data_IF_821619065857
#
_entry.id   IF_821619065857
#
_cell.length_a   1.000
_cell.length_b   1.000
_cell.length_c   1.000
_cell.angle_alpha   90.00
_cell.angle_beta   90.00
_cell.angle_gamma   90.00
#
_symmetry.space_group_name_H-M   'P 1'
#
loop_
_entity.id
_entity.type
_entity.pdbx_description
1 polymer ?
#
# COMPACT_ATOMS: atom_id res chain seq x y z
N UNK A 1 -12.79 14.13 10.16
CA UNK A 1 -11.37 13.92 9.47
C UNK A 1 -10.18 15.14 9.93
N UNK A 2 -9.86 16.11 10.50
CA UNK A 2 -8.61 16.62 10.34
C UNK A 2 -7.81 15.74 11.95
N UNK A 3 -8.94 15.88 13.05
CA UNK A 3 -8.35 15.08 14.45
C UNK A 3 -7.76 13.76 13.87
N UNK A 4 -8.15 12.80 13.26
CA UNK A 4 -7.47 11.52 12.91
C UNK A 4 -6.58 11.53 12.09
N UNK A 5 -6.38 12.12 11.13
CA UNK A 5 -4.82 13.16 10.06
C UNK A 5 -3.86 13.45 11.25
N UNK A 6 -4.32 14.30 11.95
CA UNK A 6 -3.27 15.00 13.07
C UNK A 6 -2.90 13.87 14.38
N UNK A 7 -3.82 13.37 14.88
CA UNK A 7 -3.12 12.17 15.76
C UNK A 7 -2.04 11.18 14.84
N UNK A 8 -2.68 10.75 13.56
CA UNK A 8 -1.74 10.06 12.64
C UNK A 8 -0.01 10.18 12.58
N UNK A 9 -0.10 11.60 12.08
CA UNK A 9 1.16 12.32 11.95
C UNK A 9 2.04 12.96 13.01
N UNK A 10 1.61 12.63 14.33
CA UNK A 10 1.97 13.01 15.14
C UNK A 10 2.61 11.52 16.37
N UNK A 11 1.56 10.58 15.94
CA UNK A 11 1.79 8.87 16.64
C UNK A 11 2.80 8.30 15.94
N UNK A 12 2.60 8.40 14.86
CA UNK A 12 3.32 7.62 13.42
C UNK A 12 4.36 8.70 13.34
N UNK A 13 6.03 7.89 12.79
CA UNK A 13 6.94 8.46 12.43
C UNK A 13 6.54 9.40 11.16
N UNK A 14 7.40 10.59 10.94
CA UNK A 14 8.39 10.84 11.71
C UNK A 14 8.31 11.43 12.72
N UNK A 15 6.31 11.98 13.32
CA UNK A 15 5.84 12.64 13.64
C UNK A 15 6.63 12.38 15.45
N UNK A 16 6.60 11.30 15.82
CA UNK A 16 6.43 10.49 17.44
C UNK A 16 8.09 10.94 17.60
N UNK A 17 8.99 10.67 16.45
CA UNK A 17 10.58 10.91 16.93
C UNK A 17 10.34 12.29 16.76
N UNK A 18 9.84 13.18 15.97
CA UNK A 18 10.31 15.16 16.57
C UNK A 18 9.44 15.06 17.97
N UNK A 19 8.33 14.72 18.47
CA UNK A 19 7.62 14.97 19.81
C UNK A 19 8.84 14.32 20.39
N UNK A 20 10.03 13.60 20.30
CA UNK A 20 10.43 12.84 21.49
C UNK A 20 11.88 13.88 21.27
N UNK A 21 12.20 14.08 20.86
CA UNK A 21 13.36 15.60 20.55
C UNK A 21 12.61 16.44 21.33
N UNK A 22 11.77 16.93 20.96
CA UNK A 22 11.09 18.10 21.60
C UNK A 22 11.24 17.91 22.96
N UNK A 23 10.82 16.64 23.47
CA UNK A 23 10.24 16.23 24.75
C UNK A 23 11.86 16.36 25.67
N UNK A 24 13.14 15.85 25.22
CA UNK A 24 14.03 15.93 25.26
C UNK A 24 14.79 16.67 25.76
N UNK A 25 14.52 18.15 25.03
CA UNK A 25 14.76 19.38 24.86
C UNK A 25 14.58 20.44 26.23
N UNK A 26 13.22 19.84 25.91
CA UNK A 26 12.62 20.85 27.06
C UNK A 26 12.58 20.06 28.67
N UNK A 27 12.99 19.08 28.83
CA UNK A 27 13.19 18.12 30.12
C UNK A 27 14.73 18.29 30.40
N UNK A 28 15.38 19.09 29.31
CA UNK A 28 17.13 18.50 29.84
C UNK A 28 17.75 19.13 30.96
N UNK A 29 17.16 20.22 31.42
CA UNK A 29 17.25 20.86 32.96
C UNK A 29 17.18 20.20 33.86
N UNK A 30 15.20 19.85 34.03
CA UNK A 30 14.61 19.21 34.96
C UNK A 30 14.98 17.64 35.23
N UNK A 31 15.65 17.32 33.81
CA UNK A 31 15.05 15.54 34.10
C UNK A 31 16.20 14.90 33.04
N UNK A 32 17.65 15.13 33.36
CA UNK A 32 18.49 14.75 32.59
C UNK A 32 18.72 13.71 32.27
N UNK A 33 18.50 12.74 32.71
CA UNK A 33 18.74 10.98 32.17
C UNK A 33 17.35 10.89 31.69
N UNK A 34 15.75 11.34 31.58
CA UNK A 34 14.74 10.80 31.03
C UNK A 34 14.99 11.86 29.48
N UNK A 35 15.74 13.10 29.39
CA UNK A 35 16.06 13.52 28.09
C UNK A 35 16.76 13.30 27.12
N UNK A 36 17.97 12.28 28.15
CA UNK A 36 19.08 11.58 26.96
C UNK A 36 18.19 10.51 26.64
N UNK A 37 17.70 9.75 26.99
CA UNK A 37 16.61 8.88 26.68
C UNK A 37 15.78 8.88 24.91
N UNK A 38 14.79 10.19 25.65
CA UNK A 38 14.67 10.92 24.65
C UNK A 38 15.07 11.10 23.26
N UNK A 39 16.16 11.81 23.45
CA UNK A 39 17.29 11.71 22.32
C UNK A 39 17.72 10.76 21.48
N UNK A 40 18.15 9.76 22.31
CA UNK A 40 18.53 8.37 21.85
C UNK A 40 17.94 7.86 21.21
N UNK A 41 15.94 8.00 21.76
CA UNK A 41 14.99 7.02 20.80
C UNK A 41 14.74 7.92 19.49
N UNK A 42 14.95 9.06 19.95
CA UNK A 42 14.32 10.18 19.01
C UNK A 42 15.48 9.89 17.53
N UNK A 43 16.64 10.54 17.64
CA UNK A 43 17.88 9.83 16.72
C UNK A 43 17.94 8.71 16.45
N UNK A 44 18.22 7.80 17.23
CA UNK A 44 18.49 6.48 17.06
C UNK A 44 17.30 5.92 16.16
N UNK A 45 16.01 6.27 16.56
CA UNK A 45 14.80 6.05 15.14
C UNK A 45 15.09 6.69 13.74
N UNK A 46 15.43 7.85 14.14
CA UNK A 46 15.31 8.93 12.89
C UNK A 46 16.76 8.17 11.99
N UNK A 47 17.55 7.48 12.68
CA UNK A 47 18.77 6.95 11.96
C UNK A 47 18.61 5.28 11.35
N UNK A 48 18.09 4.57 12.67
CA UNK A 48 17.60 3.41 12.21
C UNK A 48 16.22 3.36 10.67
N UNK A 49 15.44 3.87 10.87
CA UNK A 49 14.25 4.37 9.70
C UNK A 49 14.50 4.77 8.81
N UNK A 50 16.23 5.09 8.64
CA UNK A 50 17.08 6.07 6.87
C UNK A 50 17.56 4.51 6.87
N UNK A 51 17.97 3.43 7.56
CA UNK A 51 18.77 2.41 7.03
C UNK A 51 18.06 1.28 5.97
N UNK A 52 19.07 1.13 4.58
CA UNK A 52 18.42 0.37 3.97
C UNK A 52 18.36 -1.14 4.73
N UNK A 53 18.92 -1.53 4.90
CA UNK A 53 19.42 -3.17 6.08
C UNK A 53 18.33 -3.26 6.87
N UNK A 54 18.19 -2.40 7.59
CA UNK A 54 16.96 -2.11 8.38
C UNK A 54 15.24 -2.34 7.69
N UNK A 55 14.75 -1.91 6.76
CA UNK A 55 13.95 -1.59 6.22
C UNK A 55 14.17 -2.55 4.99
N UNK A 56 15.19 -3.74 4.63
CA UNK A 56 14.69 -4.96 3.83
C UNK A 56 14.63 -5.80 4.82
N UNK A 57 15.44 -6.15 6.00
CA UNK A 57 14.81 -7.14 7.08
C UNK A 57 13.35 -7.01 7.34
N UNK A 58 13.03 -5.77 7.75
CA UNK A 58 11.08 -5.57 8.17
C UNK A 58 10.68 -6.19 7.25
N UNK A 59 10.82 -5.58 6.00
CA UNK A 59 10.43 -5.98 4.47
C UNK A 59 10.05 -7.44 4.52
N UNK A 60 11.17 -7.98 4.41
CA UNK A 60 11.35 -9.84 4.41
C UNK A 60 10.48 -10.20 5.41
N UNK A 61 10.10 -9.73 6.71
CA UNK A 61 8.68 -10.54 7.63
C UNK A 61 7.82 -10.20 7.12
N UNK A 62 7.36 -9.15 6.52
CA UNK A 62 5.91 -8.67 6.05
C UNK A 62 5.57 -9.30 4.50
N UNK A 63 6.78 -9.31 3.56
CA UNK A 63 6.34 -9.51 2.23
C UNK A 63 6.64 -11.34 2.02
N UNK A 64 5.74 -12.06 2.89
CA UNK A 64 5.05 -12.85 2.67
C UNK A 64 5.16 -13.82 1.82
N UNK A 65 4.36 -12.76 0.97
CA UNK A 65 3.38 -13.76 -0.45
C UNK A 65 4.84 -13.75 -1.62
N UNK A 66 5.09 -14.79 -2.02
CA UNK A 66 5.93 -14.50 -3.58
C UNK A 66 5.12 -14.28 -4.28
N UNK A 67 6.46 -13.35 -5.63
CA UNK A 67 5.47 -13.03 -6.46
C UNK A 67 4.76 -14.24 -7.73
N UNK A 68 4.08 -13.66 -8.47
CA UNK A 68 3.36 -14.39 -9.32
C UNK A 68 4.28 -14.88 -10.44
N UNK A 69 4.50 -16.13 -10.45
CA UNK A 69 5.13 -16.41 -11.57
C UNK A 69 4.56 -16.39 -12.65
N UNK A 70 5.63 -16.03 -13.54
CA UNK A 70 5.06 -15.03 -14.99
C UNK A 70 4.76 -16.90 -16.08
N UNK A 71 5.03 -17.72 -15.69
CA UNK A 71 4.84 -19.14 -16.42
C UNK A 71 3.08 -18.99 -16.28
N UNK A 72 2.77 -18.42 -15.44
CA UNK A 72 1.28 -19.23 -15.01
C UNK A 72 0.20 -17.73 -15.33
N UNK A 73 0.73 -16.58 -16.11
CA UNK A 73 -0.26 -15.72 -16.39
C UNK A 73 -1.19 -16.18 -17.34
N UNK A 74 -0.73 -17.00 -18.74
CA UNK A 74 -1.32 -17.12 -19.50
C UNK A 74 -2.68 -17.92 -19.21
N UNK A 75 -2.29 -18.80 -17.55
CA UNK A 75 -3.63 -19.77 -17.29
C UNK A 75 -4.33 -18.67 -16.46
N UNK A 76 -3.77 -18.02 -15.67
CA UNK A 76 -4.81 -17.27 -14.64
C UNK A 76 -6.41 -17.35 -14.85
N UNK A 77 -6.64 -17.38 -16.43
CA UNK A 77 -8.33 -17.71 -16.28
C UNK A 77 -9.00 -19.04 -15.99
N UNK A 78 -8.00 -19.85 -15.84
CA UNK A 78 -8.74 -21.01 -15.05
C UNK A 78 -8.71 -21.07 -14.13
N UNK A 79 -8.81 -19.78 -12.98
CA UNK A 79 -7.90 -19.88 -11.53
C UNK A 79 -8.85 -18.48 -11.18
N UNK A 80 -9.14 -17.81 -11.91
CA UNK A 80 -10.12 -16.58 -11.90
C UNK A 80 -10.83 -15.73 -12.61
N UNK A 81 -11.54 -15.22 -12.27
CA UNK A 81 -12.58 -14.38 -13.30
C UNK A 81 -12.25 -13.13 -13.75
N UNK A 82 -11.80 -11.84 -12.61
CA UNK A 82 -10.95 -10.69 -13.12
C UNK A 82 -10.06 -10.61 -12.11
N UNK A 83 -9.24 -9.30 -12.51
CA UNK A 83 -8.00 -8.65 -11.98
C UNK A 83 -8.73 -7.70 -11.17
N UNK A 84 -8.23 -7.38 -9.97
CA UNK A 84 -8.40 -6.30 -9.06
C UNK A 84 -7.51 -5.81 -8.46
N UNK A 85 -7.24 -4.61 -9.23
CA UNK A 85 -6.04 -3.39 -8.79
C UNK A 85 -6.61 -2.55 -7.86
N UNK A 86 -5.82 -2.42 -6.38
CA UNK A 86 -5.99 -1.33 -5.26
C UNK A 86 -5.47 0.13 -5.90
N UNK A 87 -6.11 0.90 -5.68
CA UNK A 87 -5.68 2.73 -5.65
C UNK A 87 -4.16 2.49 -4.64
N UNK A 88 -3.51 3.60 -4.77
CA UNK A 88 -2.27 4.20 -3.63
C UNK A 88 -2.42 5.48 -3.80
N UNK A 89 -3.23 6.22 -3.95
CA UNK A 89 -3.14 7.71 -3.80
C UNK A 89 -3.30 7.95 -5.12
N UNK A 90 -2.73 9.61 -5.40
CA UNK A 90 -3.01 10.21 -6.61
C UNK A 90 -1.99 11.12 -6.44
N UNK A 91 -1.39 11.73 -7.85
CA UNK A 91 -0.29 13.09 -7.98
C UNK A 91 -1.45 13.69 -8.35
N UNK A 92 -1.72 15.38 -7.81
CA UNK A 92 -2.78 16.14 -8.04
C UNK A 92 -2.54 17.09 -8.79
N UNK A 93 -2.97 17.63 -9.94
CA UNK A 93 -3.04 18.44 -10.90
C UNK A 93 -1.86 18.71 -11.53
N UNK A 94 -1.05 17.70 -12.27
CA UNK A 94 0.00 17.42 -12.34
C UNK A 94 0.51 18.24 -14.09
N UNK A 95 1.10 19.27 -13.66
CA UNK A 95 1.22 20.06 -14.44
C UNK A 95 1.71 19.50 -15.95
N UNK A 96 2.29 18.26 -16.00
CA UNK A 96 2.92 17.63 -17.54
C UNK A 96 1.71 17.70 -18.44
N UNK A 97 0.26 16.36 -17.44
CA UNK A 97 -0.38 16.01 -17.91
C UNK A 97 -1.68 16.66 -18.01
N UNK A 98 -1.50 18.01 -17.30
CA UNK A 98 -2.94 18.71 -17.10
C UNK A 98 -4.00 18.02 -16.33
N UNK A 99 -3.90 17.19 -15.39
CA UNK A 99 -4.55 16.09 -14.52
C UNK A 99 -4.43 15.43 -13.58
N UNK A 100 -5.21 14.89 -12.75
CA UNK A 100 -4.78 13.99 -11.79
C UNK A 100 -4.31 12.86 -12.02
N UNK A 101 -2.97 12.23 -12.02
CA UNK A 101 -2.33 10.70 -12.41
C UNK A 101 -2.11 10.27 -10.87
N UNK A 102 -2.13 8.71 -11.26
CA UNK A 102 -1.37 7.74 -10.00
C UNK A 102 -0.42 7.82 -9.60
N UNK A 103 -0.01 7.64 -9.03
CA UNK A 103 1.02 7.77 -8.02
C UNK A 103 2.22 6.74 -8.52
N UNK A 104 3.65 6.91 -8.87
CA UNK A 104 4.55 6.16 -8.76
C UNK A 104 4.22 4.43 -8.85
N UNK A 105 3.87 4.39 -7.50
CA UNK A 105 3.44 2.85 -6.76
C UNK A 105 2.25 2.35 -7.53
N UNK A 106 0.90 3.23 -8.05
CA UNK A 106 -0.20 3.04 -8.28
C UNK A 106 0.22 2.44 -10.01
N UNK A 107 1.46 3.34 -10.79
CA UNK A 107 1.45 2.92 -11.96
C UNK A 107 2.29 1.47 -11.87
N UNK A 108 3.00 0.93 -11.37
CA UNK A 108 3.68 -0.34 -11.17
C UNK A 108 2.42 -1.23 -10.68
N UNK A 109 1.89 -0.84 -9.83
CA UNK A 109 0.28 -2.10 -9.93
C UNK A 109 -0.32 -2.09 -11.34
N UNK A 110 -0.46 -0.93 -11.91
CA UNK A 110 -1.35 -0.90 -13.29
C UNK A 110 -0.23 -1.25 -14.34
N UNK A 111 0.92 -1.54 -14.77
CA UNK A 111 1.67 -2.17 -15.27
C UNK A 111 1.85 -3.63 -15.19
N UNK A 112 1.36 -4.14 -14.15
CA UNK A 112 1.47 -5.54 -13.61
C UNK A 112 -0.15 -6.02 -13.79
N UNK A 113 -0.72 -5.29 -14.10
CA UNK A 113 -2.34 -5.84 -14.19
C UNK A 113 -2.78 -5.49 -15.91
N UNK A 114 -1.73 -4.38 -16.41
CA UNK A 114 -2.34 -4.49 -18.02
C UNK A 114 -0.97 -5.84 -18.28
N UNK A 115 -0.61 -6.06 -18.33
CA UNK A 115 0.42 -7.28 -18.49
C UNK A 115 -0.52 -8.34 -18.25
N UNK A 116 -0.90 -8.47 -16.69
CA UNK A 116 -1.68 -10.05 -16.49
C UNK A 116 -2.55 -9.96 -17.45
N UNK A 117 -3.90 -8.91 -18.04
CA UNK A 117 -4.85 -8.71 -18.81
C UNK A 117 -3.92 -9.40 -20.09
N UNK A 118 -3.68 -8.77 -20.49
CA UNK A 118 -3.04 -8.49 -22.12
C UNK A 118 -2.94 -10.29 -21.97
N UNK A 119 -1.96 -11.10 -21.30
CA UNK A 119 -1.29 -12.49 -21.57
C UNK A 119 -2.40 -13.42 -21.06
N UNK A 120 -3.51 -12.99 -20.05
CA UNK A 120 -4.71 -13.99 -19.68
C UNK A 120 -6.28 -13.90 -20.23
N UNK A 121 -6.46 -12.65 -21.02
CA UNK A 121 -8.08 -12.30 -20.94
C UNK A 121 -8.44 -11.82 -20.33
N UNK A 122 -8.57 -11.79 -19.14
CA UNK A 122 -9.34 -11.49 -17.60
C UNK A 122 -9.20 -9.81 -17.45
N UNK A 123 -10.83 -9.74 -17.82
CA UNK A 123 -10.85 -8.11 -17.07
C UNK A 123 -11.05 -7.42 -15.66
N UNK A 124 -10.33 -6.25 -15.97
CA UNK A 124 -9.77 -5.39 -14.65
C UNK A 124 -11.21 -4.53 -14.09
N UNK A 125 -11.04 -5.03 -12.62
CA UNK A 125 -11.66 -3.86 -11.82
C UNK A 125 -10.41 -2.70 -10.84
N UNK A 126 -10.79 -1.49 -11.41
CA UNK A 126 -9.99 -0.53 -10.41
C UNK A 126 -10.59 -0.27 -9.42
N UNK A 127 -10.28 -0.38 -8.20
CA UNK A 127 -11.15 0.00 -6.83
C UNK A 127 -9.86 1.11 -5.89
N UNK A 128 -10.89 2.18 -5.58
CA UNK A 128 -10.19 2.89 -4.55
C UNK A 128 -10.58 4.51 -5.34
N UNK A 129 -11.54 4.85 -3.66
CA UNK A 129 -12.10 6.41 -3.24
C UNK A 129 -11.63 7.33 -3.82
N UNK A 130 -12.61 8.65 -3.12
CA UNK A 130 -11.75 9.88 -3.29
C UNK A 130 -10.73 10.20 -2.10
N UNK A 131 -9.99 10.52 -2.67
CA UNK A 131 -8.91 11.59 -1.28
C UNK A 131 -8.96 12.74 -0.89
N UNK A 132 -9.13 12.92 -0.25
CA UNK A 132 -9.81 13.43 1.47
C UNK A 132 -11.19 14.40 0.41
N UNK A 133 -12.20 13.69 -0.15
CA UNK A 133 -13.54 13.72 -0.26
C UNK A 133 -13.37 13.98 -1.79
N UNK A 134 -12.03 15.07 -2.00
CA UNK A 134 -12.20 15.39 -3.44
C UNK A 134 -12.20 14.65 -4.90
N UNK A 135 -13.47 14.59 -5.97
CA UNK A 135 -13.29 13.80 -7.62
C UNK A 135 -11.81 14.43 -7.95
N UNK A 136 -11.12 13.56 -8.83
CA UNK A 136 -12.05 12.21 -9.20
C UNK A 136 -11.88 11.12 -8.37
N UNK A 137 -12.32 10.62 -8.85
CA UNK A 137 -11.59 8.95 -7.45
C UNK A 137 -10.19 8.27 -7.75
N UNK A 138 -9.74 7.38 -7.27
CA UNK A 138 -8.54 6.52 -7.11
C UNK A 138 -8.91 5.62 -8.75
N UNK A 139 -9.90 4.92 -8.59
CA UNK A 139 -10.37 4.07 -9.80
C UNK A 139 -10.58 4.83 -10.96
N UNK A 140 -11.18 5.81 -10.77
CA UNK A 140 -11.11 6.87 -12.00
C UNK A 140 -10.00 6.49 -12.60
N UNK A 141 -9.10 7.26 -11.99
CA UNK A 141 -7.83 7.95 -12.36
C UNK A 141 -6.72 7.04 -13.07
N UNK A 142 -6.41 5.67 -12.00
CA UNK A 142 -6.47 4.48 -12.67
C UNK A 142 -7.08 3.69 -13.67
N UNK A 143 -8.29 3.72 -13.81
CA UNK A 143 -8.71 3.61 -15.72
C UNK A 143 -8.71 4.27 -16.25
N UNK A 144 -8.41 5.72 -16.23
CA UNK A 144 -7.85 6.48 -17.55
C UNK A 144 -6.59 6.01 -17.90
N UNK A 145 -5.79 6.02 -16.89
CA UNK A 145 -4.24 5.52 -17.10
C UNK A 145 -4.04 4.48 -17.25
N UNK A 146 -4.70 2.86 -17.13
CA UNK A 146 -4.94 1.87 -17.94
C UNK A 146 -5.13 1.73 -19.48
N UNK A 147 -6.06 2.77 -19.99
CA UNK A 147 -6.58 2.70 -20.99
C UNK A 147 -5.56 3.56 -21.93
N UNK A 148 -4.93 4.92 -21.50
CA UNK A 148 -4.19 5.88 -22.28
C UNK A 148 -3.03 5.63 -22.23
N UNK A 149 -2.06 4.83 -21.12
CA UNK A 149 -0.82 4.66 -20.86
C UNK A 149 -0.38 2.70 -21.69
N UNK A 150 -1.63 2.21 -21.33
CA UNK A 150 -1.39 0.97 -21.22
C UNK A 150 -2.13 -0.07 -22.32
N UNK A 151 -2.84 0.90 -22.99
CA UNK A 151 -3.93 0.11 -23.70
C UNK A 151 -4.65 -0.88 -23.50
N UNK A 152 -5.25 -0.80 -22.25
CA UNK A 152 -6.05 -1.87 -21.33
C UNK A 152 -7.83 -0.98 -20.80
N UNK A 153 -8.71 -1.57 -21.03
CA UNK A 153 -9.97 -0.63 -20.71
C UNK A 153 -9.96 -1.82 -19.21
N UNK A 154 -10.08 -0.51 -18.36
CA UNK A 154 -10.96 -1.09 -17.03
C UNK A 154 -12.71 -1.62 -17.15
N UNK A 155 -12.84 -2.90 -17.21
CA UNK A 155 -14.36 -2.87 -17.35
C UNK A 155 -15.21 -2.52 -15.55
N UNK A 156 -14.64 -2.70 -14.85
CA UNK A 156 -15.58 -2.27 -13.69
C UNK A 156 -14.49 -0.75 -12.98
N UNK A 157 -15.05 -0.09 -12.47
CA UNK A 157 -14.55 1.18 -11.13
C UNK A 157 -15.47 0.81 -10.11
N UNK A 158 -14.52 0.86 -9.08
CA UNK A 158 -15.32 1.13 -7.53
C UNK A 158 -14.52 2.14 -7.09
N UNK A 159 -15.31 3.66 -6.99
CA UNK A 159 -14.49 4.54 -6.57
C UNK A 159 -15.14 5.12 -5.09
N UNK A 160 -15.92 4.76 -4.25
CA UNK A 160 -16.29 5.19 -2.76
C UNK A 160 -15.46 4.51 -1.79
N UNK A 161 -14.15 3.65 -2.07
CA UNK A 161 -13.83 3.27 -0.60
C UNK A 161 -12.98 4.14 0.11
N UNK A 162 -12.73 3.97 1.40
CA UNK A 162 -11.52 4.92 1.70
C UNK A 162 -10.79 3.85 2.67
N UNK A 163 -11.17 2.52 2.53
CA UNK A 163 -9.93 1.80 3.61
C UNK A 163 -9.82 0.32 2.51
N UNK A 164 -8.72 -0.37 2.89
CA UNK A 164 -8.98 -1.43 2.52
C UNK A 164 -9.75 -2.63 2.50
N UNK A 165 -10.60 -2.53 3.70
CA UNK A 165 -11.66 -3.41 4.20
C UNK A 165 -12.57 -2.70 3.00
N UNK A 166 -12.91 -1.59 3.00
CA UNK A 166 -14.04 -1.66 2.01
C UNK A 166 -13.64 -1.04 0.51
N UNK A 167 -12.62 -1.16 -0.02
CA UNK A 167 -11.96 -1.71 -1.08
C UNK A 167 -12.28 -3.18 -1.58
N UNK A 168 -12.44 -4.18 -0.29
CA UNK A 168 -12.57 -5.29 -0.59
C UNK A 168 -14.25 -5.59 -0.61
N UNK A 169 -14.99 -5.15 0.45
CA UNK A 169 -16.20 -5.26 0.42
C UNK A 169 -17.39 -4.38 -0.37
N UNK A 170 -16.76 -3.04 -1.34
CA UNK A 170 -17.63 -2.64 -2.02
C UNK A 170 -16.68 -3.54 -3.70
N UNK A 171 -16.10 -3.90 -3.20
CA UNK A 171 -15.71 -4.54 -4.93
C UNK A 171 -16.32 -5.79 -4.74
N UNK A 172 -16.57 -6.32 -3.86
CA UNK A 172 -17.61 -7.51 -3.39
C UNK A 172 -19.45 -7.10 -3.92
N UNK A 173 -19.18 -6.17 -3.82
CA UNK A 173 -20.64 -5.35 -4.35
C UNK A 173 -20.83 -5.62 -5.94
N UNK A 174 -19.82 -5.00 -6.35
CA UNK A 174 -19.80 -5.32 -8.08
C UNK A 174 -19.67 -6.14 -8.50
N UNK A 175 -18.82 -7.26 -8.21
CA UNK A 175 -18.49 -8.35 -8.68
C UNK A 175 -19.08 -9.85 -8.35
N UNK A 176 -19.38 -9.43 -7.38
CA UNK A 176 -20.68 -10.75 -6.86
C UNK A 176 -21.88 -11.40 -7.82
N UNK A 177 -22.38 -10.05 -7.37
CA UNK A 177 -23.98 -9.79 -8.36
C UNK A 177 -23.59 -10.63 -9.77
N UNK A 178 -22.79 -10.53 -10.08
CA UNK A 178 -21.91 -11.02 -11.44
C UNK A 178 -21.80 -12.15 -11.70
N UNK A 179 -21.73 -13.00 -10.25
CA UNK A 179 -21.25 -14.41 -10.16
C UNK A 179 -19.38 -14.74 -10.29
N UNK A 180 -18.91 -13.16 -9.85
CA UNK A 180 -17.71 -13.28 -10.10
C UNK A 180 -17.08 -13.33 -8.83
N UNK A 181 -16.33 -14.52 -8.09
CA UNK A 181 -15.34 -14.82 -6.84
C UNK A 181 -14.28 -15.28 -6.33
N UNK A 182 -13.79 -15.30 -7.97
CA UNK A 182 -12.15 -15.47 -7.84
C UNK A 182 -11.52 -14.42 -8.56
N UNK A 183 -10.73 -13.57 -8.00
CA UNK A 183 -9.81 -12.70 -8.29
C UNK A 183 -8.14 -12.70 -8.31
N UNK A 184 -7.64 -12.16 -9.68
CA UNK A 184 -6.24 -11.96 -9.05
C UNK A 184 -6.37 -10.38 -8.55
N UNK A 185 -5.77 -10.60 -7.78
CA UNK A 185 -5.36 -9.35 -6.38
C UNK A 185 -4.19 -8.81 -6.66
N UNK A 186 -4.10 -7.39 -7.07
CA UNK A 186 -2.66 -6.47 -7.84
C UNK A 186 -2.36 -5.86 -6.50
N UNK A 187 -1.52 -5.30 -5.74
CA UNK A 187 -1.25 -4.71 -4.74
C UNK A 187 0.53 -4.28 -4.35
N UNK A 188 1.28 -3.65 -3.54
CA UNK A 188 2.46 -3.86 -3.53
C UNK A 188 2.86 -4.93 -2.42
N UNK A 189 3.53 -5.32 -2.62
CA UNK A 189 4.40 -6.89 -1.64
C UNK A 189 4.02 -6.31 0.03
N UNK A 190 4.35 -5.56 0.39
CA UNK A 190 4.00 -5.31 1.36
C UNK A 190 2.33 -4.75 2.21
N UNK A 191 1.79 -4.64 1.53
CA UNK A 191 0.67 -4.36 1.56
C UNK A 191 -0.56 -6.12 1.45
N UNK A 192 0.06 -6.50 0.49
CA UNK A 192 -0.37 -8.11 0.22
C UNK A 192 -1.08 -8.91 1.26
N UNK A 193 -0.23 -8.94 2.24
CA UNK A 193 -1.22 -9.78 3.36
C UNK A 193 -2.28 -8.99 3.88
N UNK A 194 -2.65 -7.82 4.40
CA UNK A 194 -3.66 -7.35 4.69
C UNK A 194 -4.71 -7.31 3.45
N UNK A 195 -4.23 -7.03 2.50
CA UNK A 195 -5.67 -6.93 1.00
C UNK A 195 -6.37 -8.22 0.91
N UNK A 196 -5.11 -9.27 0.79
CA UNK A 196 -5.59 -10.62 0.47
C UNK A 196 -6.52 -11.20 2.04
N UNK A 197 -6.40 -10.78 3.02
CA UNK A 197 -6.92 -11.32 4.24
C UNK A 197 -8.33 -10.22 4.04
N UNK A 198 -8.45 -8.86 3.73
CA UNK A 198 -9.75 -8.09 3.26
C UNK A 198 -10.53 -8.74 2.42
N UNK A 199 -10.34 -9.24 1.31
CA UNK A 199 -10.55 -9.65 0.31
C UNK A 199 -11.42 -11.15 0.18
N UNK A 200 -10.20 -12.17 0.80
CA UNK A 200 -11.19 -13.80 1.76
C UNK A 200 -11.79 -13.59 2.31
N UNK A 201 -12.40 -12.27 3.72
CA UNK A 201 -13.25 -12.28 3.92
C UNK A 201 -14.20 -11.87 3.81
N UNK A 202 -14.24 -10.81 2.97
CA UNK A 202 -15.22 -10.44 1.76
C UNK A 202 -16.10 -10.91 0.72
N UNK A 203 -15.27 -12.67 1.06
CA UNK A 203 -15.85 -13.73 0.08
C UNK A 203 -15.06 -14.18 -1.02
N UNK A 204 -14.27 -13.53 -1.41
CA UNK A 204 -13.21 -13.47 -2.64
C UNK A 204 -12.42 -14.95 -2.31
N UNK A 205 -12.15 -15.68 -3.38
CA UNK A 205 -10.61 -16.57 -3.42
C UNK A 205 -9.98 -15.81 -4.07
N UNK A 206 -8.45 -15.75 -3.95
CA UNK A 206 -7.55 -14.85 -3.97
C UNK A 206 -6.33 -15.50 -4.58
N UNK A 207 -6.26 -14.94 -6.18
CA UNK A 207 -4.58 -14.81 -6.48
C UNK A 207 -3.99 -14.02 -5.94
N UNK A 208 -2.99 -14.11 -5.21
CA UNK A 208 -1.89 -12.78 -5.42
C UNK A 208 -1.01 -12.44 -5.65
N UNK A 209 -1.04 -11.04 -7.23
CA UNK A 209 0.14 -10.90 -7.49
C UNK A 209 0.86 -9.63 -7.01
N UNK A 210 1.60 -9.33 -6.05
CA UNK A 210 2.00 -8.62 -5.19
C UNK A 210 3.37 -7.78 -6.22
N UNK A 211 3.65 -6.59 -6.21
CA UNK A 211 4.99 -5.85 -6.65
C UNK A 211 5.81 -4.98 -5.91
N UNK A 212 6.63 -4.24 -6.04
CA UNK A 212 7.39 -3.24 -5.78
C UNK A 212 7.98 -3.78 -4.27
N UNK A 213 8.48 -5.14 -4.38
CA UNK A 213 9.59 -5.76 -2.80
C UNK A 213 10.18 -4.63 -2.50
N UNK A 214 10.37 -5.03 -1.21
CA UNK A 214 11.24 -3.96 -0.55
C UNK A 214 12.38 -4.66 0.16
N UNK A 215 12.22 -5.88 -0.01
CA UNK A 215 12.85 -7.06 1.06
C UNK A 215 14.09 -7.41 -0.32
N UNK A 216 13.94 -6.88 -1.13
CA UNK A 216 14.79 -7.48 -2.30
C UNK A 216 16.14 -6.93 -1.96
N UNK A 217 17.13 -7.54 -2.07
CA UNK A 217 18.93 -6.85 -2.42
C UNK A 217 19.39 -6.21 -3.17
N UNK A 218 19.10 -5.04 -2.97
CA UNK A 218 19.98 -3.65 -4.02
C UNK A 218 21.17 -3.99 -4.39
N UNK A 219 22.06 -4.70 -3.68
CA UNK A 219 23.32 -4.26 -3.41
C UNK A 219 23.87 -3.48 -3.51
N UNK A 220 23.80 -2.60 -2.54
CA UNK A 220 24.06 -1.41 -1.81
C UNK A 220 24.99 -1.47 -1.59
N UNK A 221 26.57 -0.57 -1.76
CA UNK A 221 27.17 -0.19 -0.79
C UNK A 221 27.24 -0.02 0.31
N UNK A 222 28.40 -1.01 1.07
CA UNK A 222 28.23 -0.86 2.47
C UNK A 222 27.18 -1.49 2.88
N UNK A 223 26.72 -2.59 2.47
CA UNK A 223 25.59 -3.53 2.76
C UNK A 223 24.10 -2.96 3.29
N UNK A 224 23.81 -1.43 2.91
CA UNK A 224 22.48 -0.85 3.33
C UNK A 224 22.95 0.10 4.60
N UNK A 225 23.81 -0.10 5.22
CA UNK A 225 24.33 0.67 6.34
C UNK A 225 24.34 2.32 6.45
N UNK A 226 24.15 2.95 5.22
CA UNK A 226 24.21 4.60 5.21
C UNK A 226 22.76 4.95 4.74
N UNK A 227 22.66 5.43 5.64
CA UNK A 227 21.35 6.30 5.43
C UNK A 227 20.61 6.91 4.41
N UNK A 228 19.51 6.62 3.79
CA UNK A 228 18.76 7.62 2.72
C UNK A 228 17.55 7.56 2.86
N UNK A 229 17.02 9.19 2.07
CA UNK A 229 15.92 9.60 2.42
C UNK A 229 14.40 9.30 2.02
N UNK A 230 14.67 8.48 0.53
CA UNK A 230 13.71 7.44 0.40
C UNK A 230 13.47 6.10 1.36
N UNK A 231 14.63 5.94 1.97
CA UNK A 231 14.18 4.35 2.90
C UNK A 231 13.45 4.91 4.34
N UNK A 232 13.40 6.21 4.67
CA UNK A 232 12.82 6.81 5.72
C UNK A 232 11.45 6.44 5.55
N UNK A 233 10.99 6.93 4.19
CA UNK A 233 9.63 6.76 3.61
C UNK A 233 9.06 5.30 3.98
N UNK A 234 10.12 4.64 3.20
CA UNK A 234 9.45 3.28 3.11
C UNK A 234 9.63 2.39 4.99
N UNK A 235 10.01 3.10 5.81
CA UNK A 235 10.26 2.46 7.07
C UNK A 235 8.75 2.87 7.81
N UNK A 236 8.39 4.17 7.13
CA UNK A 236 6.88 4.45 7.52
C UNK A 236 5.84 3.71 6.77
N UNK A 237 5.74 3.30 5.87
CA UNK A 237 4.50 2.10 5.11
C UNK A 237 4.87 1.09 5.73
N UNK A 238 5.91 0.13 6.01
CA UNK A 238 5.64 -1.07 6.97
C UNK A 238 5.47 -0.85 7.86
N UNK A 239 5.66 0.13 9.04
CA UNK A 239 5.41 0.14 10.24
C UNK A 239 3.46 0.70 10.03
N UNK A 240 3.30 1.33 9.17
CA UNK A 240 1.80 1.17 8.66
C UNK A 240 1.30 -0.10 8.72
N UNK A 241 1.78 -0.69 7.72
CA UNK A 241 1.45 -2.38 7.59
C UNK A 241 1.36 -3.08 9.02
N UNK A 242 2.46 -3.23 9.21
CA UNK A 242 2.41 -4.01 10.64
C UNK A 242 1.46 -3.42 11.83
N UNK A 243 1.20 -2.67 11.77
CA UNK A 243 0.44 -1.87 12.61
C UNK A 243 -1.15 -2.62 12.28
N UNK A 244 -1.27 -2.19 10.96
CA UNK A 244 -2.63 -2.40 10.39
C UNK A 244 -2.84 -4.40 10.27
N UNK A 245 -1.88 -4.95 10.13
CA UNK A 245 -1.79 -6.49 10.39
C UNK A 245 -2.57 -6.80 11.79
N UNK A 246 -1.99 -5.97 12.53
CA UNK A 246 -2.16 -6.23 14.15
C UNK A 246 -3.91 -6.04 14.42
N UNK A 247 -4.66 -4.44 14.46
CA UNK A 247 -5.53 -3.73 14.68
C UNK A 247 -6.58 -4.62 13.67
N UNK A 248 -6.46 -4.58 12.15
CA UNK A 248 -7.49 -5.16 11.17
C UNK A 248 -8.58 -6.17 12.08
N UNK A 249 -8.03 -7.23 12.32
CA UNK A 249 -8.84 -8.11 12.71
C UNK A 249 -9.62 -7.84 14.30
N UNK A 250 -9.30 -6.75 14.66
CA UNK A 250 -9.84 -6.77 15.89
C UNK A 250 -11.35 -5.38 15.35
N UNK A 251 -10.70 -4.93 14.25
CA UNK A 251 -11.88 -3.58 14.06
C UNK A 251 -12.91 -4.00 13.38
N UNK A 252 -12.38 -5.15 12.21
CA UNK A 252 -13.20 -5.83 11.34
C UNK A 252 -13.81 -7.66 11.48
N UNK A 253 -13.94 -8.01 13.16
CA UNK A 253 -14.27 -9.29 13.13
C UNK A 253 -14.90 -10.06 11.53
N UNK A 254 -14.44 -11.54 11.67
CA UNK A 254 -15.51 -11.96 10.76
C UNK A 254 -16.71 -12.26 11.38
N UNK A 255 -18.11 -11.66 9.98
CA UNK A 255 -19.62 -11.68 10.46
C UNK A 255 -19.77 -13.62 10.37
N UNK A 256 -20.19 -13.52 11.62
CA UNK A 256 -20.67 -15.35 11.54
C UNK A 256 -21.73 -15.24 11.19
#
# INVERSE_FOLDING_TARGET
MPLRYLLKTLLLPPGVLFVLLILGWWLRRSRPRLATAFFAVGLGGLWLMSLPVAVEFAARKIEQVPPLPQQQWATLAQQADAIVVLGNGRERNSPTWGTDTPTGLGLERLRLAARLSKTSGLPILTTGGLHFDQPPSEASIMAQSLHDDFGVTARWQEGLSRTTWENATMTAAVLQPLGIKRVVLVTQAWHMQRARWSFEKAGFTVVSAPVGFLGVDNARPFGGWLPESRVFTQSGVLLNEAAGLLVYPWIYPPSH
#
